data_IF_246614305246
#
_entry.id   IF_246614305246
#
_cell.length_a   1.000
_cell.length_b   1.000
_cell.length_c   1.000
_cell.angle_alpha   90.00
_cell.angle_beta   90.00
_cell.angle_gamma   90.00
#
_symmetry.space_group_name_H-M   'P 1'
#
loop_
_entity.id
_entity.type
_entity.pdbx_description
1 polymer ?
#
# COMPACT_ATOMS: atom_id res chain seq x y z
N UNK A 1 12.28 53.35 -30.19
CA UNK A 1 13.45 52.54 -30.93
C UNK A 1 13.86 51.55 -30.11
N UNK A 2 14.11 50.38 -30.58
CA UNK A 2 13.75 49.58 -31.84
C UNK A 2 12.88 48.34 -31.24
N UNK A 3 11.35 48.27 -31.59
CA UNK A 3 11.20 47.18 -32.38
C UNK A 3 11.55 46.42 -33.57
N UNK A 4 12.09 45.71 -33.46
CA UNK A 4 12.73 44.17 -34.43
C UNK A 4 13.39 42.92 -34.34
N UNK A 5 12.47 42.11 -33.91
CA UNK A 5 12.62 40.71 -33.32
C UNK A 5 11.60 39.66 -33.29
N UNK A 6 10.63 39.87 -34.35
CA UNK A 6 8.91 39.15 -34.24
C UNK A 6 8.53 38.92 -35.42
N UNK A 7 9.42 38.93 -36.74
CA UNK A 7 8.99 39.02 -37.89
C UNK A 7 10.27 38.49 -38.67
N UNK A 8 10.25 36.81 -38.98
CA UNK A 8 11.07 36.46 -39.67
C UNK A 8 11.16 34.44 -39.28
N UNK A 9 9.97 33.74 -39.40
CA UNK A 9 9.89 32.43 -39.08
C UNK A 9 8.63 31.78 -39.72
N UNK A 10 8.10 33.12 -40.25
CA UNK A 10 7.12 32.33 -41.06
C UNK A 10 6.73 32.97 -42.94
N UNK A 11 7.44 32.78 -43.29
CA UNK A 11 7.37 32.17 -45.00
C UNK A 11 8.34 31.70 -45.53
N UNK A 12 8.66 30.28 -45.84
CA UNK A 12 9.33 29.35 -47.12
C UNK A 12 9.16 28.08 -46.89
N UNK A 13 8.58 27.54 -47.67
CA UNK A 13 7.82 26.30 -46.79
C UNK A 13 6.91 25.45 -47.91
N UNK A 14 6.31 26.41 -48.08
CA UNK A 14 4.65 26.04 -49.25
C UNK A 14 5.06 26.45 -50.73
N UNK A 15 5.71 25.58 -51.09
CA UNK A 15 5.91 25.28 -52.57
C UNK A 15 6.43 24.00 -52.90
N UNK A 16 5.63 22.61 -52.67
CA UNK A 16 6.18 21.53 -53.83
C UNK A 16 4.90 20.79 -53.97
N UNK A 17 3.91 20.87 -54.10
CA UNK A 17 2.73 20.30 -54.93
C UNK A 17 2.55 19.15 -55.91
N UNK A 18 2.16 18.06 -54.89
CA UNK A 18 1.37 17.08 -56.43
C UNK A 18 1.54 16.28 -57.24
N UNK A 19 1.47 14.98 -57.36
CA UNK A 19 1.57 14.21 -58.40
C UNK A 19 2.28 12.96 -57.96
N UNK A 20 1.79 11.62 -58.13
CA UNK A 20 0.65 10.75 -58.58
C UNK A 20 -0.05 9.68 -57.71
N UNK A 21 -1.42 9.68 -57.80
CA UNK A 21 -1.88 8.83 -57.59
C UNK A 21 -2.49 7.70 -58.82
N UNK A 22 -2.86 6.72 -58.68
CA UNK A 22 -3.57 5.81 -59.96
C UNK A 22 -3.04 5.41 -61.09
N UNK A 23 -2.25 4.11 -61.13
CA UNK A 23 -2.48 2.58 -62.25
C UNK A 23 -2.57 1.47 -61.27
N UNK A 24 -4.07 1.08 -62.04
CA UNK A 24 -4.32 -0.51 -61.06
C UNK A 24 -4.52 -0.68 -63.29
N UNK A 25 -3.88 -1.88 -63.71
CA UNK A 25 -4.19 -2.86 -64.44
C UNK A 25 -3.00 -3.70 -65.17
N UNK A 26 -3.50 -5.39 -64.91
CA UNK A 26 -3.38 -6.40 -65.77
C UNK A 26 -1.25 -6.84 -66.22
N UNK A 27 -0.74 -7.47 -65.88
CA UNK A 27 -0.39 -8.64 -66.77
C UNK A 27 0.04 -9.60 -66.00
N UNK A 28 -0.57 -10.75 -67.24
CA UNK A 28 -0.86 -12.39 -66.93
C UNK A 28 0.00 -13.16 -66.47
N UNK A 29 -1.01 -14.30 -66.14
CA UNK A 29 -0.50 -15.58 -65.57
C UNK A 29 0.39 -16.16 -66.89
N UNK A 30 1.41 -16.93 -66.38
CA UNK A 30 2.29 -17.74 -67.36
C UNK A 30 2.04 -19.15 -66.02
N UNK A 31 1.38 -20.19 -66.05
CA UNK A 31 1.22 -21.43 -65.07
C UNK A 31 2.68 -22.14 -65.61
N UNK A 32 3.25 -22.97 -65.04
CA UNK A 32 3.88 -24.18 -64.86
C UNK A 32 3.36 -24.97 -63.87
N UNK A 33 3.04 -26.59 -64.12
CA UNK A 33 2.42 -27.51 -63.88
C UNK A 33 3.66 -28.00 -62.48
N UNK A 34 2.80 -28.71 -61.35
CA UNK A 34 3.70 -30.17 -60.93
C UNK A 34 2.20 -30.49 -59.20
N UNK A 35 2.20 -31.75 -60.18
CA UNK A 35 1.48 -32.58 -59.71
C UNK A 35 1.37 -32.50 -58.02
N UNK A 36 0.40 -33.44 -57.83
CA UNK A 36 -0.33 -33.59 -56.29
C UNK A 36 0.16 -34.75 -55.34
N UNK A 37 1.34 -34.31 -54.25
CA UNK A 37 2.16 -35.34 -53.73
C UNK A 37 1.18 -35.31 -52.19
N UNK A 38 0.27 -36.90 -52.38
CA UNK A 38 0.14 -37.64 -51.24
C UNK A 38 0.85 -37.75 -50.29
N UNK A 39 0.60 -36.67 -48.89
CA UNK A 39 0.62 -36.69 -47.69
C UNK A 39 0.00 -37.95 -46.87
N UNK A 40 1.13 -39.02 -46.17
CA UNK A 40 0.17 -39.65 -45.47
C UNK A 40 -0.30 -39.15 -43.65
N UNK A 41 -1.96 -39.64 -43.64
CA UNK A 41 -2.57 -39.29 -42.22
C UNK A 41 -1.24 -39.53 -40.86
N UNK A 42 -0.82 -38.61 -40.28
CA UNK A 42 -0.19 -38.65 -38.68
C UNK A 42 -1.69 -39.83 -38.02
N UNK A 43 -1.02 -39.99 -36.95
CA UNK A 43 -2.69 -40.96 -36.22
C UNK A 43 -2.75 -39.64 -34.96
N UNK A 44 -4.16 -39.94 -34.60
CA UNK A 44 -4.37 -39.18 -33.49
C UNK A 44 -3.63 -39.38 -32.12
N UNK A 45 -2.96 -38.13 -31.79
CA UNK A 45 -1.92 -38.60 -30.43
C UNK A 45 -3.58 -38.39 -29.69
N UNK A 46 -3.67 -39.18 -28.37
CA UNK A 46 -4.46 -39.02 -27.12
C UNK A 46 -4.08 -38.29 -26.18
N UNK A 47 -4.77 -37.15 -25.36
CA UNK A 47 -4.09 -35.85 -24.94
C UNK A 47 -3.44 -36.87 -23.37
N UNK A 48 -2.40 -36.06 -23.56
CA UNK A 48 -1.66 -36.34 -22.17
C UNK A 48 -2.35 -35.82 -21.14
N UNK A 49 -2.03 -36.96 -19.69
CA UNK A 49 -2.95 -36.14 -18.71
C UNK A 49 -2.10 -34.75 -18.15
N UNK A 50 -2.74 -33.63 -17.98
CA UNK A 50 -2.59 -32.85 -17.21
C UNK A 50 -1.77 -32.74 -15.85
N UNK A 51 -0.97 -33.12 -15.86
CA UNK A 51 -0.26 -33.07 -14.52
C UNK A 51 -0.10 -31.88 -13.73
N UNK A 52 -1.56 -31.74 -12.97
CA UNK A 52 -1.36 -30.91 -11.92
C UNK A 52 -0.26 -30.82 -10.92
N UNK A 53 0.62 -29.47 -10.69
CA UNK A 53 1.51 -29.58 -10.12
C UNK A 53 1.17 -29.62 -8.77
N UNK A 54 1.88 -31.13 -8.13
CA UNK A 54 1.72 -31.12 -6.66
C UNK A 54 2.02 -29.76 -5.71
N UNK A 55 1.30 -29.24 -4.66
CA UNK A 55 1.51 -28.18 -4.05
C UNK A 55 2.47 -28.24 -3.55
N UNK A 56 3.70 -27.26 -3.81
CA UNK A 56 4.49 -26.99 -3.23
C UNK A 56 4.64 -27.08 -2.04
N UNK A 57 5.58 -28.06 -1.65
CA UNK A 57 5.47 -28.48 -0.04
C UNK A 57 5.88 -26.95 0.81
N UNK A 58 5.20 -26.55 2.08
CA UNK A 58 5.45 -25.16 2.51
C UNK A 58 7.38 -25.52 3.25
N UNK A 59 7.86 -24.41 3.41
CA UNK A 59 9.13 -24.27 4.16
C UNK A 59 8.87 -24.87 5.72
N UNK A 60 10.16 -25.47 5.95
CA UNK A 60 9.40 -26.40 7.65
C UNK A 60 9.20 -25.24 8.69
N UNK A 61 9.89 -24.10 8.87
CA UNK A 61 9.67 -23.42 9.19
C UNK A 61 7.94 -22.48 9.62
N UNK A 62 7.61 -22.31 8.19
CA UNK A 62 6.34 -21.68 8.09
C UNK A 62 5.18 -23.18 8.08
N UNK A 63 5.48 -24.37 8.06
CA UNK A 63 4.76 -25.13 8.34
C UNK A 63 4.75 -25.82 9.90
N UNK A 64 5.61 -25.93 10.50
CA UNK A 64 5.67 -25.85 12.47
C UNK A 64 4.95 -24.12 12.37
N UNK A 65 4.88 -22.98 12.13
CA UNK A 65 3.60 -21.90 12.12
C UNK A 65 1.96 -22.28 12.04
N UNK A 66 1.75 -23.56 10.76
CA UNK A 66 0.94 -23.57 10.37
C UNK A 66 0.36 -24.08 11.22
N UNK A 67 0.96 -25.37 11.90
CA UNK A 67 0.52 -26.63 12.88
C UNK A 67 0.00 -25.99 14.36
N UNK A 68 1.27 -24.76 14.59
CA UNK A 68 0.96 -24.62 16.01
C UNK A 68 -0.50 -23.62 16.09
N UNK A 69 -1.07 -23.18 14.75
CA UNK A 69 -2.90 -22.69 15.10
C UNK A 69 -3.97 -23.04 15.33
N UNK A 70 -3.70 -24.72 16.37
CA UNK A 70 -4.72 -25.26 17.04
C UNK A 70 -5.35 -26.08 15.48
N UNK A 71 -6.26 -27.05 16.49
CA UNK A 71 -6.54 -27.80 15.75
C UNK A 71 -8.01 -27.42 14.29
N UNK A 72 -8.29 -26.64 14.08
CA UNK A 72 -8.69 -25.88 13.05
C UNK A 72 -7.95 -25.30 12.15
N UNK A 73 -6.31 -25.38 12.49
CA UNK A 73 -5.37 -24.91 11.41
C UNK A 73 -5.66 -23.43 11.07
N UNK A 74 -4.43 -22.48 10.78
CA UNK A 74 -4.37 -21.47 10.85
C UNK A 74 -4.82 -21.01 9.01
N UNK A 75 -5.99 -20.67 9.58
CA UNK A 75 -7.03 -20.14 7.98
C UNK A 75 -6.11 -19.62 7.06
N UNK A 76 -6.83 -20.09 6.24
CA UNK A 76 -6.27 -19.59 4.81
C UNK A 76 -7.76 -18.95 3.87
N UNK A 77 -7.61 -17.46 3.43
CA UNK A 77 -8.59 -16.89 2.91
C UNK A 77 -8.67 -17.32 1.45
N UNK A 78 -9.61 -17.14 0.52
CA UNK A 78 -9.89 -17.58 -0.73
C UNK A 78 -9.10 -16.44 -1.26
N UNK A 79 -8.35 -16.85 -2.43
CA UNK A 79 -7.49 -16.01 -2.92
C UNK A 79 -8.32 -14.78 -3.83
N UNK A 80 -7.87 -13.97 -4.08
CA UNK A 80 -8.49 -12.90 -5.26
C UNK A 80 -7.35 -12.90 -6.42
N UNK A 81 -8.50 -11.74 -7.36
CA UNK A 81 -7.06 -11.53 -8.35
C UNK A 81 -5.30 -11.04 -8.16
N UNK A 82 -5.68 -10.04 -6.81
CA UNK A 82 -4.41 -9.99 -6.28
C UNK A 82 -4.51 -9.71 -4.80
N UNK A 83 -3.58 -10.38 -4.37
CA UNK A 83 -3.25 -10.62 -2.60
C UNK A 83 -2.29 -9.65 -2.51
N UNK A 84 -2.63 -8.61 -1.37
CA UNK A 84 -1.43 -8.30 -0.32
C UNK A 84 -1.66 -8.83 0.93
N UNK A 85 -0.41 -9.21 1.45
CA UNK A 85 0.50 -8.87 2.62
C UNK A 85 0.86 -7.60 2.95
N UNK A 86 -0.08 -7.29 4.02
CA UNK A 86 -0.40 -5.78 4.78
C UNK A 86 0.38 -5.73 6.36
N UNK A 87 1.54 -4.96 6.86
CA UNK A 87 2.19 -5.30 7.84
C UNK A 87 2.40 -3.53 8.29
N UNK A 88 2.54 -3.60 9.44
CA UNK A 88 3.23 -1.97 9.72
C UNK A 88 3.87 -2.14 11.27
N UNK A 89 4.27 -0.85 11.17
CA UNK A 89 5.09 -0.55 13.25
C UNK A 89 5.77 -1.76 13.27
N UNK A 90 7.23 -2.34 12.65
CA UNK A 90 7.75 -3.54 12.69
C UNK A 90 8.94 -2.94 14.19
N UNK A 91 9.19 -1.85 14.43
CA UNK A 91 10.27 -1.55 15.45
C UNK A 91 9.59 -2.08 16.57
N UNK A 92 10.91 -2.17 17.12
CA UNK A 92 10.77 -2.03 18.93
C UNK A 92 11.50 -1.02 19.51
N UNK A 93 12.34 -1.01 21.00
CA UNK A 93 12.47 0.22 21.88
C UNK A 93 13.53 0.52 20.41
N UNK A 94 13.35 2.34 20.59
CA UNK A 94 14.73 3.24 20.08
C UNK A 94 15.85 2.73 19.90
N UNK A 95 16.49 3.28 19.08
CA UNK A 95 17.97 2.56 18.62
C UNK A 95 17.89 1.01 18.37
N UNK A 96 17.33 0.40 18.39
CA UNK A 96 17.14 -1.40 18.43
C UNK A 96 17.40 -1.68 17.09
N UNK A 97 18.29 -2.75 16.94
CA UNK A 97 18.93 -3.66 15.68
C UNK A 97 17.63 -4.92 15.57
N UNK A 98 17.00 -5.38 16.71
CA UNK A 98 15.87 -6.04 16.80
C UNK A 98 14.74 -5.68 16.43
N UNK A 99 13.91 -7.34 16.47
CA UNK A 99 12.72 -7.16 16.21
C UNK A 99 11.98 -8.12 17.14
N UNK A 100 10.65 -7.94 17.33
CA UNK A 100 10.30 -8.56 18.29
C UNK A 100 9.22 -10.38 17.20
N UNK A 101 9.34 -11.17 18.19
CA UNK A 101 8.83 -12.43 17.32
C UNK A 101 7.72 -12.89 16.53
N UNK A 102 7.19 -12.05 16.65
CA UNK A 102 5.72 -11.51 15.55
C UNK A 102 5.86 -10.77 14.14
N UNK A 103 7.38 -10.29 14.13
CA UNK A 103 7.69 -10.18 12.98
C UNK A 103 8.72 -11.22 12.60
N UNK A 104 9.40 -12.01 13.01
CA UNK A 104 9.87 -12.88 12.49
C UNK A 104 8.74 -13.98 12.17
N UNK A 105 7.84 -13.98 12.66
CA UNK A 105 6.38 -14.92 12.64
C UNK A 105 5.92 -14.59 11.24
N UNK A 106 5.52 -12.99 10.84
CA UNK A 106 4.82 -12.36 9.86
C UNK A 106 5.67 -12.97 8.47
N UNK A 107 6.79 -12.85 8.67
CA UNK A 107 7.44 -12.77 7.51
C UNK A 107 7.54 -14.67 6.96
N UNK A 108 8.14 -15.40 8.12
CA UNK A 108 8.04 -16.92 7.84
C UNK A 108 6.42 -17.29 7.34
N UNK A 109 5.45 -17.00 7.42
CA UNK A 109 4.37 -16.94 6.95
C UNK A 109 4.00 -16.60 5.29
N UNK A 110 4.79 -15.57 4.88
CA UNK A 110 4.51 -15.35 3.67
C UNK A 110 4.26 -16.61 2.37
N UNK A 111 5.18 -17.78 2.62
CA UNK A 111 5.21 -18.43 1.67
C UNK A 111 3.85 -19.22 1.96
N UNK A 112 2.79 -19.63 3.02
CA UNK A 112 2.00 -19.62 3.65
C UNK A 112 0.58 -18.89 2.59
N UNK A 113 0.66 -17.48 2.38
CA UNK A 113 -0.28 -16.77 2.02
C UNK A 113 0.10 -16.28 0.61
N UNK A 114 0.90 -16.40 0.00
CA UNK A 114 1.82 -16.21 -1.11
C UNK A 114 1.26 -14.78 -1.44
N UNK A 115 0.94 -14.00 -1.06
CA UNK A 115 1.33 -12.61 -1.34
C UNK A 115 2.11 -12.21 -2.98
N UNK A 116 0.87 -11.46 -3.76
CA UNK A 116 2.05 -10.83 -4.85
C UNK A 116 2.52 -9.77 -4.70
N UNK A 117 2.04 -9.03 -3.39
CA UNK A 117 2.61 -7.74 -2.79
C UNK A 117 2.70 -7.37 -1.23
N UNK A 118 3.97 -7.25 -0.56
CA UNK A 118 3.86 -6.63 0.97
C UNK A 118 3.98 -5.46 0.43
N UNK A 119 2.87 -5.13 1.54
CA UNK A 119 2.74 -3.42 2.04
C UNK A 119 2.95 -2.78 3.24
N UNK A 120 3.61 -2.24 3.63
CA UNK A 120 4.41 -1.27 5.05
C UNK A 120 3.61 -0.02 5.16
N UNK A 121 2.80 -0.27 6.36
CA UNK A 121 2.30 0.95 6.89
C UNK A 121 3.64 2.58 7.80
N UNK A 122 4.74 1.35 7.57
CA UNK A 122 6.03 2.34 7.99
C UNK A 122 6.74 1.85 9.59
N UNK A 123 7.16 2.56 10.16
CA UNK A 123 7.69 2.44 10.96
C UNK A 123 8.74 1.40 11.35
N UNK A 124 9.73 0.66 10.34
CA UNK A 124 9.95 0.14 10.10
C UNK A 124 11.83 0.19 10.76
N UNK A 125 11.58 1.21 11.22
CA UNK A 125 12.97 0.98 12.50
C UNK A 125 12.36 1.83 13.55
N UNK A 126 13.48 1.78 14.97
CA UNK A 126 13.05 2.62 15.96
C UNK A 126 13.97 4.16 15.74
N UNK A 127 13.91 4.76 15.27
CA UNK A 127 14.75 6.40 14.84
C UNK A 127 14.10 7.39 15.94
N UNK A 128 13.94 8.59 15.52
CA UNK A 128 12.86 10.01 16.40
C UNK A 128 13.53 9.70 17.78
N UNK A 129 14.82 8.88 18.01
CA UNK A 129 15.55 9.58 19.36
C UNK A 129 16.11 10.88 19.18
N UNK A 130 16.30 11.93 20.13
CA UNK A 130 17.50 13.41 19.49
C UNK A 130 18.92 12.30 20.00
N UNK A 131 19.29 11.10 20.95
CA UNK A 131 20.35 10.52 21.82
C UNK A 131 21.16 9.82 20.41
N UNK A 132 20.36 9.39 19.30
CA UNK A 132 20.87 8.44 18.19
C UNK A 132 21.77 9.00 17.28
N UNK A 133 22.56 8.36 17.19
CA UNK A 133 24.03 8.95 15.84
C UNK A 133 23.67 8.24 14.81
N UNK A 134 23.47 9.02 13.88
CA UNK A 134 23.98 8.56 12.44
C UNK A 134 24.41 6.50 12.12
N UNK A 135 25.82 6.28 13.05
CA UNK A 135 25.69 5.38 13.37
C UNK A 135 25.00 4.30 13.43
N UNK A 136 24.26 5.06 14.85
CA UNK A 136 22.66 4.21 15.49
C UNK A 136 21.62 4.05 14.29
N UNK A 137 21.77 4.69 13.17
CA UNK A 137 20.40 4.70 12.20
C UNK A 137 20.90 3.52 11.37
N UNK A 138 22.35 3.76 10.89
CA UNK A 138 22.71 3.05 9.79
C UNK A 138 22.54 1.37 10.33
N UNK A 139 22.92 1.45 11.84
CA UNK A 139 22.72 -0.22 12.20
C UNK A 139 20.89 -0.55 12.21
N UNK A 140 20.52 -0.15 12.23
CA UNK A 140 18.70 -0.22 12.20
C UNK A 140 18.70 -0.37 10.96
N UNK A 141 18.76 0.34 10.23
CA UNK A 141 18.63 0.01 8.95
C UNK A 141 19.17 -1.03 8.32
N UNK A 142 20.59 -1.60 8.83
CA UNK A 142 20.95 -2.93 8.32
C UNK A 142 20.56 -4.20 8.69
N UNK A 143 19.99 -3.98 10.05
CA UNK A 143 19.25 -4.77 10.88
C UNK A 143 18.02 -5.49 10.08
N UNK A 144 16.95 -4.54 9.89
CA UNK A 144 15.94 -4.60 8.79
C UNK A 144 16.33 -4.85 7.86
N UNK A 145 17.26 -4.54 7.06
CA UNK A 145 17.82 -5.39 5.47
C UNK A 145 17.91 -6.79 5.57
N UNK A 146 18.22 -7.39 6.36
CA UNK A 146 18.98 -8.36 7.21
C UNK A 146 17.85 -9.31 7.26
N UNK A 147 16.77 -8.52 8.22
CA UNK A 147 15.60 -9.62 9.08
C UNK A 147 14.46 -9.46 7.92
N UNK A 148 14.33 -8.35 7.11
CA UNK A 148 13.01 -8.36 6.77
C UNK A 148 13.07 -7.92 5.46
N UNK A 149 14.10 -7.23 4.84
CA UNK A 149 13.46 -6.17 3.38
C UNK A 149 14.79 -7.39 2.44
N UNK A 150 15.59 -8.12 2.73
CA UNK A 150 16.42 -8.93 2.18
C UNK A 150 16.12 -10.47 1.86
N UNK A 151 15.36 -10.82 3.28
CA UNK A 151 14.48 -12.06 3.12
C UNK A 151 13.71 -12.33 1.66
N UNK A 152 12.52 -10.78 1.94
CA UNK A 152 11.89 -10.55 0.50
C UNK A 152 11.82 -10.45 -0.81
N UNK A 153 13.40 -9.74 -0.98
CA UNK A 153 13.85 -9.34 -2.17
C UNK A 153 14.81 -11.02 -2.55
N UNK A 154 15.28 -11.75 -1.87
CA UNK A 154 15.83 -13.15 -2.12
C UNK A 154 13.76 -14.04 -2.70
N UNK A 155 13.05 -14.17 -2.08
CA UNK A 155 11.49 -14.55 -2.44
C UNK A 155 11.02 -13.90 -3.20
N UNK A 156 11.37 -13.01 -4.17
CA UNK A 156 11.46 -12.29 -5.22
C UNK A 156 9.77 -11.36 -4.96
N UNK A 157 9.47 -10.97 -3.98
CA UNK A 157 8.02 -10.70 -3.59
C UNK A 157 8.20 -8.93 -3.07
N UNK A 158 7.41 -7.96 -4.18
CA UNK A 158 7.92 -6.62 -4.04
C UNK A 158 7.13 -6.20 -2.70
N UNK A 159 7.98 -5.52 -2.14
CA UNK A 159 7.40 -4.14 -1.10
C UNK A 159 7.51 -3.35 -1.46
N UNK A 160 5.58 -2.51 -1.03
CA UNK A 160 5.57 -1.09 -1.10
C UNK A 160 5.48 -0.73 0.56
N UNK A 161 5.97 0.35 0.50
CA UNK A 161 5.98 0.82 2.12
C UNK A 161 6.23 2.16 2.07
N UNK A 162 5.43 3.33 3.36
CA UNK A 162 5.71 4.39 3.63
C UNK A 162 6.58 4.56 4.43
N UNK A 163 7.22 5.51 4.58
CA UNK A 163 8.10 6.17 5.99
C UNK A 163 6.56 6.22 7.15
N UNK A 164 7.44 5.90 8.17
CA UNK A 164 6.91 6.36 9.58
C UNK A 164 7.55 7.39 9.84
N UNK A 165 6.51 8.01 11.12
CA UNK A 165 7.84 8.87 12.26
C UNK A 165 9.19 8.64 12.58
N UNK A 166 9.26 6.84 13.17
CA UNK A 166 10.66 6.77 13.72
C UNK A 166 11.55 6.09 12.50
N UNK A 167 11.09 6.08 11.11
CA UNK A 167 11.82 5.80 10.02
C UNK A 167 12.58 7.75 9.23
N UNK A 168 11.77 8.51 9.67
CA UNK A 168 12.38 9.36 8.88
C UNK A 168 11.13 10.74 8.96
N UNK A 169 10.77 11.35 10.38
CA UNK A 169 10.20 12.03 10.51
C UNK A 169 9.89 12.94 10.11
N UNK A 170 8.54 13.73 8.93
CA UNK A 170 8.97 15.01 8.32
C UNK A 170 8.02 16.17 9.91
N UNK A 171 8.46 15.76 10.44
CA UNK A 171 8.08 16.95 11.59
C UNK A 171 9.19 18.80 11.63
N UNK A 172 8.22 18.97 11.33
CA UNK A 172 9.14 20.39 11.46
C UNK A 172 9.53 21.59 12.51
N UNK A 173 10.52 22.12 12.57
CA UNK A 173 10.93 22.94 13.58
C UNK A 173 10.43 24.66 13.36
N UNK A 174 10.44 25.63 14.59
CA UNK A 174 9.96 26.55 14.07
C UNK A 174 10.52 27.45 13.17
N UNK A 175 11.65 26.85 12.90
CA UNK A 175 12.19 27.60 11.61
C UNK A 175 11.72 27.09 10.17
N UNK A 176 11.00 26.00 9.77
CA UNK A 176 10.50 25.06 8.97
C UNK A 176 11.31 24.46 8.27
N UNK A 177 12.33 23.72 9.13
CA UNK A 177 13.54 22.55 9.02
C UNK A 177 12.70 21.46 9.58
N UNK A 178 13.59 20.46 8.99
CA UNK A 178 12.88 19.37 9.69
C UNK A 178 13.93 19.14 11.20
N UNK A 179 13.03 18.81 11.97
CA UNK A 179 13.39 18.30 13.43
C UNK A 179 14.56 17.40 13.24
N UNK A 180 14.27 15.86 12.45
CA UNK A 180 14.61 14.58 12.23
C UNK A 180 15.63 14.39 10.81
N UNK A 181 16.60 15.67 10.49
CA UNK A 181 17.22 15.93 9.32
C UNK A 181 17.86 14.94 8.87
N UNK A 182 19.02 14.33 10.01
CA UNK A 182 20.09 13.17 9.90
C UNK A 182 19.06 12.06 9.64
N UNK A 183 18.13 11.73 10.31
CA UNK A 183 16.80 10.42 10.30
C UNK A 183 16.28 10.25 8.42
N UNK A 184 15.95 11.50 7.83
CA UNK A 184 15.80 11.72 6.48
C UNK A 184 16.56 10.86 5.48
N UNK A 185 17.72 12.10 6.03
CA UNK A 185 19.16 11.56 5.34
C UNK A 185 19.63 10.09 4.80
N UNK A 186 19.69 9.59 6.64
CA UNK A 186 20.11 8.55 6.35
C UNK A 186 19.06 6.93 5.82
N UNK A 187 17.55 7.57 5.96
CA UNK A 187 16.54 7.03 4.98
C UNK A 187 16.93 6.73 3.70
N UNK A 188 16.68 7.74 3.21
CA UNK A 188 16.36 8.20 1.70
C UNK A 188 18.30 7.64 0.83
N UNK A 189 19.60 7.50 1.91
CA UNK A 189 20.55 6.95 1.49
C UNK A 189 20.33 5.19 1.33
N UNK A 190 19.96 4.93 2.51
CA UNK A 190 19.77 3.74 2.66
C UNK A 190 18.92 3.38 0.86
N UNK A 191 17.48 3.50 1.26
CA UNK A 191 16.37 3.05 -0.22
C UNK A 191 17.36 3.79 -1.56
N UNK A 192 18.07 4.49 -1.67
CA UNK A 192 18.36 5.24 -2.85
C UNK A 192 19.33 3.87 -3.41
N UNK A 193 20.02 3.07 -2.50
CA UNK A 193 20.89 2.08 -2.99
C UNK A 193 20.07 1.36 -4.09
N UNK A 194 21.01 0.56 -4.84
CA UNK A 194 20.45 -0.35 -6.00
C UNK A 194 19.88 -1.63 -4.87
N UNK A 195 20.67 -1.96 -4.09
CA UNK A 195 20.99 -3.33 -3.24
C UNK A 195 19.83 -3.44 -2.73
N UNK A 196 19.03 -2.19 -2.07
CA UNK A 196 18.10 -2.10 -1.54
C UNK A 196 16.13 -1.75 -2.07
N UNK A 197 16.60 -2.32 -3.46
CA UNK A 197 15.57 -1.89 -4.47
C UNK A 197 14.26 -2.76 -3.82
N UNK A 198 13.21 -2.08 -3.47
CA UNK A 198 12.04 -2.65 -2.65
C UNK A 198 11.09 -3.61 -3.87
N UNK A 199 11.65 -3.46 -5.61
CA UNK A 199 11.21 -4.46 -6.18
C UNK A 199 9.85 -4.63 -6.57
N UNK A 200 9.43 -2.72 -6.34
CA UNK A 200 8.06 -2.59 -7.50
C UNK A 200 8.54 -1.89 -8.41
N UNK A 201 7.16 -1.81 -8.88
CA UNK A 201 7.15 -0.77 -10.48
C UNK A 201 6.79 0.42 -10.68
N UNK A 202 7.66 1.16 -10.22
CA UNK A 202 7.92 2.62 -9.97
C UNK A 202 7.02 3.26 -11.32
N UNK A 203 5.94 3.99 -11.34
CA UNK A 203 5.52 5.43 -12.31
C UNK A 203 6.05 6.45 -11.78
N UNK A 204 6.36 7.30 -10.47
CA UNK A 204 6.68 8.12 -10.51
C UNK A 204 8.22 8.19 -8.91
N UNK A 205 9.00 7.94 -8.99
CA UNK A 205 10.14 8.10 -8.43
C UNK A 205 10.82 9.06 -7.40
N UNK A 206 10.90 10.39 -8.24
CA UNK A 206 11.65 11.37 -8.03
C UNK A 206 12.01 12.01 -6.75
N UNK A 207 10.68 12.06 -5.73
CA UNK A 207 11.34 11.98 -4.29
C UNK A 207 10.91 10.64 -3.36
N UNK A 208 11.28 9.25 -4.06
CA UNK A 208 11.85 8.32 -3.56
C UNK A 208 13.05 8.54 -2.21
N UNK A 209 12.28 7.79 -0.92
CA UNK A 209 11.13 6.76 -0.31
C UNK A 209 10.31 7.94 0.37
N UNK A 210 9.86 9.32 0.20
CA UNK A 210 8.89 10.10 1.09
C UNK A 210 7.97 10.23 0.15
N UNK A 211 7.98 10.65 -1.35
CA UNK A 211 6.68 10.68 -2.10
C UNK A 211 7.09 10.05 -3.77
N UNK A 212 6.02 8.94 -3.77
CA UNK A 212 6.37 8.01 -4.72
C UNK A 212 5.28 7.52 -5.36
N UNK A 213 5.22 6.87 -6.37
CA UNK A 213 3.92 5.90 -6.72
C UNK A 213 4.68 5.04 -7.52
N UNK A 214 3.74 3.60 -7.95
CA UNK A 214 4.30 2.45 -8.34
C UNK A 214 2.72 1.74 -8.99
N UNK A 215 3.22 0.93 -9.68
CA UNK A 215 2.08 -0.16 -10.03
C UNK A 215 2.58 -1.55 -9.40
N UNK A 216 1.09 -2.70 -9.48
CA UNK A 216 1.77 -3.63 -9.23
C UNK A 216 -0.26 -4.53 -9.83
N UNK A 217 -0.36 -5.46 -10.89
CA UNK A 217 -1.15 -6.03 -11.74
C UNK A 217 -2.76 -4.99 -11.93
N UNK A 218 -2.61 -4.18 -12.24
CA UNK A 218 -3.44 -3.04 -12.33
C UNK A 218 -4.11 -2.18 -11.21
N UNK A 219 -3.35 -1.67 -10.10
CA UNK A 219 -3.68 -1.18 -9.12
C UNK A 219 -2.55 -0.25 -9.18
N UNK A 220 -3.08 0.71 -8.63
CA UNK A 220 -2.16 2.24 -8.59
C UNK A 220 -2.12 2.61 -7.27
N UNK A 221 -0.69 2.03 -6.82
CA UNK A 221 -0.46 2.72 -5.43
C UNK A 221 0.18 4.46 -5.66
N UNK A 222 -0.27 5.32 -4.86
CA UNK A 222 0.44 6.37 -4.26
C UNK A 222 1.21 6.27 -2.57
N UNK A 223 2.31 6.43 -2.34
CA UNK A 223 3.02 6.86 -1.36
C UNK A 223 3.04 8.29 -0.97
N UNK A 224 2.49 8.72 0.01
CA UNK A 224 2.65 10.16 0.78
C UNK A 224 3.67 9.89 2.04
N UNK A 225 4.16 11.17 2.23
CA UNK A 225 5.08 11.63 3.65
C UNK A 225 4.15 12.07 4.52
N UNK A 226 3.24 10.78 5.13
CA UNK A 226 2.73 10.84 6.26
C UNK A 226 3.00 10.62 7.71
N UNK A 227 4.61 11.14 8.00
CA UNK A 227 5.65 10.66 9.05
C UNK A 227 5.37 12.31 9.89
N UNK A 228 4.42 12.75 9.95
CA UNK A 228 3.85 14.08 10.53
C UNK A 228 2.69 13.95 10.61
N UNK A 229 1.73 14.92 11.22
CA UNK A 229 0.16 15.72 10.74
C UNK A 229 0.34 16.09 9.98
N UNK A 230 0.83 17.21 9.05
CA UNK A 230 0.91 18.00 7.92
C UNK A 230 1.72 17.56 6.93
N UNK A 231 0.69 18.03 5.63
CA UNK A 231 1.84 17.70 4.32
C UNK A 231 1.32 18.72 3.97
N UNK A 232 2.52 19.18 2.98
CA UNK A 232 2.65 21.12 2.14
C UNK A 232 1.59 21.04 1.60
N UNK A 233 1.13 21.86 0.87
CA UNK A 233 0.28 22.62 0.18
C UNK A 233 0.82 21.69 -1.83
N UNK A 234 2.24 22.07 -1.64
CA UNK A 234 2.82 22.13 -3.03
C UNK A 234 3.13 20.24 -3.05
N UNK A 235 3.16 19.25 -2.23
CA UNK A 235 2.86 17.87 -1.99
C UNK A 235 1.65 17.75 -2.26
N UNK A 236 0.67 17.98 -1.67
CA UNK A 236 -1.06 18.10 -2.30
C UNK A 236 -1.18 18.06 -3.56
N UNK A 237 -0.92 18.78 -3.86
CA UNK A 237 -0.75 19.21 -5.39
C UNK A 237 -0.18 18.25 -6.28
N UNK A 238 0.89 17.93 -6.09
CA UNK A 238 1.64 16.32 -6.67
C UNK A 238 1.16 15.44 -6.42
N UNK A 239 -0.25 15.20 -5.18
CA UNK A 239 -0.88 13.77 -4.83
C UNK A 239 -1.88 14.05 -5.91
N UNK A 240 -2.63 15.14 -6.22
CA UNK A 240 -3.86 15.08 -7.18
C UNK A 240 -3.33 15.12 -8.54
N UNK A 241 -2.24 15.78 -9.00
CA UNK A 241 -1.64 15.35 -10.04
C UNK A 241 -1.25 14.14 -10.71
N UNK A 242 -1.00 13.19 -9.51
CA UNK A 242 -0.65 12.08 -9.56
C UNK A 242 -1.93 10.95 -9.57
N UNK A 243 -3.04 11.20 -8.93
CA UNK A 243 -3.97 10.57 -9.01
C UNK A 243 -4.73 11.27 -10.00
N UNK A 244 -4.68 11.87 -10.37
CA UNK A 244 -5.65 12.70 -11.82
C UNK A 244 -4.69 12.24 -13.23
N UNK A 245 -3.75 11.12 -13.05
CA UNK A 245 -2.80 10.80 -14.46
C UNK A 245 -3.50 9.99 -15.00
N UNK A 246 -3.07 9.65 -16.44
CA UNK A 246 -3.80 8.80 -17.21
C UNK A 246 -3.86 7.62 -16.27
N UNK A 247 -2.45 6.90 -15.82
CA UNK A 247 -1.84 5.60 -15.67
C UNK A 247 -2.57 5.62 -14.20
N UNK A 248 -3.03 6.36 -12.99
CA UNK A 248 -3.86 6.01 -11.97
C UNK A 248 -5.39 5.74 -12.41
N UNK A 249 -5.66 7.27 -13.51
CA UNK A 249 -7.48 6.93 -13.97
C UNK A 249 -7.68 6.06 -14.68
N UNK A 250 -6.52 4.75 -15.23
CA UNK A 250 -7.09 3.79 -16.12
C UNK A 250 -6.82 2.41 -15.29
N UNK A 251 -6.47 2.35 -13.97
CA UNK A 251 -5.71 1.44 -13.00
C UNK A 251 -7.24 0.82 -12.29
N UNK A 252 -7.46 -0.22 -11.81
CA UNK A 252 -8.56 -0.82 -11.46
C UNK A 252 -8.99 -0.64 -10.54
N UNK A 253 -8.14 -0.30 -9.76
CA UNK A 253 -8.20 0.29 -8.22
C UNK A 253 -6.76 0.96 -7.69
N UNK A 254 -7.52 2.16 -6.70
CA UNK A 254 -6.19 2.96 -6.45
C UNK A 254 -5.90 2.60 -4.80
N UNK A 255 -4.64 2.54 -4.59
CA UNK A 255 -4.57 2.87 -2.99
C UNK A 255 -3.37 4.04 -2.59
N UNK A 256 -3.82 3.88 -1.19
CA UNK A 256 -3.08 4.99 -1.10
C UNK A 256 -2.27 4.68 0.57
N UNK A 257 -1.09 4.72 0.58
CA UNK A 257 -0.24 4.20 1.77
C UNK A 257 0.59 6.04 2.47
N UNK A 258 0.25 5.58 3.86
CA UNK A 258 0.90 6.61 4.58
C UNK A 258 0.80 6.21 5.90
N UNK A 259 1.78 6.83 7.07
CA UNK A 259 1.92 6.21 8.50
C UNK A 259 1.08 6.88 9.26
N UNK A 260 0.72 8.18 9.56
CA UNK A 260 -0.67 8.70 10.11
C UNK A 260 -1.58 8.64 9.57
N UNK A 261 -2.70 8.11 10.37
CA UNK A 261 -3.90 8.17 9.96
C UNK A 261 -4.76 9.25 9.43
N UNK A 262 -5.84 9.12 9.02
CA UNK A 262 -6.68 10.28 8.83
C UNK A 262 -7.49 10.76 10.21
N UNK A 263 -8.06 9.66 11.10
CA UNK A 263 -9.03 9.99 12.19
C UNK A 263 -8.20 8.95 13.21
N UNK A 264 -8.41 9.51 14.32
CA UNK A 264 -7.93 8.71 15.94
C UNK A 264 -8.76 7.12 15.81
N UNK A 265 -7.77 6.43 16.43
CA UNK A 265 -8.38 5.04 16.48
C UNK A 265 -7.88 4.46 17.75
N UNK A 266 -6.46 4.60 18.56
CA UNK A 266 -5.96 4.19 19.30
C UNK A 266 -6.06 5.36 20.89
N UNK A 267 -5.93 4.79 22.23
CA UNK A 267 -6.17 5.57 23.47
C UNK A 267 -4.58 6.02 23.45
N UNK A 268 -4.63 7.45 23.98
CA UNK A 268 -3.23 8.25 23.94
C UNK A 268 -2.44 8.49 22.59
N UNK A 269 -3.23 7.94 21.52
CA UNK A 269 -3.08 8.55 19.87
C UNK A 269 -4.19 9.43 19.27
N UNK A 270 -5.19 9.67 19.87
CA UNK A 270 -6.16 10.44 19.27
C UNK A 270 -6.04 11.76 20.03
N UNK A 271 -5.54 12.66 19.55
CA UNK A 271 -5.00 13.86 19.32
C UNK A 271 -4.85 14.54 18.53
N UNK A 272 -4.65 16.06 18.64
CA UNK A 272 -3.82 16.77 17.39
C UNK A 272 -2.24 16.19 17.18
N UNK A 273 -2.01 16.32 16.05
CA UNK A 273 -0.76 15.90 15.79
C UNK A 273 -0.06 14.12 15.86
N UNK A 274 -0.66 13.34 16.11
CA UNK A 274 -0.97 12.35 16.00
C UNK A 274 -2.11 11.57 14.65
N UNK A 275 -3.13 12.61 14.25
CA UNK A 275 -3.41 12.57 13.22
C UNK A 275 -2.88 13.12 12.03
N UNK A 276 -3.51 12.75 10.89
CA UNK A 276 -3.51 13.98 9.60
C UNK A 276 -4.21 15.02 10.05
N UNK A 277 -3.77 16.59 9.66
CA UNK A 277 -4.52 17.94 9.80
C UNK A 277 -5.38 17.36 8.49
N UNK A 278 -6.85 18.07 8.77
CA UNK A 278 -7.72 18.65 7.52
C UNK A 278 -8.21 16.62 7.42
N UNK A 279 -8.45 16.39 7.83
CA UNK A 279 -8.73 14.74 7.80
C UNK A 279 -10.00 14.56 6.86
N UNK A 280 -11.10 15.39 6.90
CA UNK A 280 -12.09 15.23 6.01
C UNK A 280 -12.17 16.18 4.50
N UNK A 281 -11.12 16.74 4.55
CA UNK A 281 -10.68 17.63 2.88
C UNK A 281 -9.94 16.87 2.28
N UNK A 282 -8.41 16.20 3.01
CA UNK A 282 -7.93 15.03 2.75
C UNK A 282 -8.76 14.03 2.16
N UNK A 283 -9.84 12.94 3.34
CA UNK A 283 -10.76 11.99 3.16
C UNK A 283 -11.20 12.61 1.61
N UNK A 284 -12.25 13.79 1.38
CA UNK A 284 -12.61 13.83 -0.03
C UNK A 284 -11.87 14.19 -0.70
N UNK A 285 -10.48 14.83 -1.03
CA UNK A 285 -9.71 14.56 -2.11
C UNK A 285 -9.57 13.32 -2.30
N UNK A 286 -9.43 12.33 -1.86
CA UNK A 286 -9.00 11.01 -2.29
C UNK A 286 -10.31 10.15 -2.81
N UNK A 287 -11.25 10.59 -2.21
CA UNK A 287 -13.07 10.11 -3.08
C UNK A 287 -13.17 10.77 -4.37
N UNK A 288 -12.79 11.80 -4.33
CA UNK A 288 -13.15 12.79 -5.54
C UNK A 288 -12.03 12.00 -6.76
N UNK A 289 -10.59 11.58 -6.55
CA UNK A 289 -9.99 10.56 -7.29
C UNK A 289 -10.27 9.17 -6.96
N UNK A 290 -10.99 9.25 -6.80
CA UNK A 290 -11.61 7.40 -6.18
C UNK A 290 -10.33 6.50 -6.26
N UNK A 291 -9.78 6.73 -4.72
CA UNK A 291 -9.34 6.19 -4.20
C UNK A 291 -10.05 4.85 -3.72
N UNK A 292 -9.36 4.16 -3.43
CA UNK A 292 -10.06 3.02 -2.97
C UNK A 292 -10.25 2.51 -1.57
N UNK A 293 -8.58 2.41 -1.28
CA UNK A 293 -8.58 2.49 0.43
C UNK A 293 -7.17 3.27 0.95
N UNK A 294 -7.07 3.93 1.69
CA UNK A 294 -5.99 4.39 2.96
C UNK A 294 -5.74 3.30 4.23
N UNK A 295 -4.20 2.46 3.96
CA UNK A 295 -3.68 2.18 5.00
C UNK A 295 -2.89 2.77 5.39
N UNK A 296 -2.48 2.99 6.77
CA UNK A 296 -1.98 3.55 7.76
C UNK A 296 -2.06 2.94 9.36
N UNK A 297 -0.51 3.19 10.15
CA UNK A 297 0.24 2.73 11.20
C UNK A 297 0.02 3.63 12.12
N UNK A 298 1.11 3.83 13.03
CA UNK A 298 1.05 4.67 14.06
C UNK A 298 0.34 4.86 15.51
N UNK A 299 -0.89 4.29 14.84
CA UNK A 299 -1.71 4.38 16.30
C UNK A 299 -1.86 2.42 17.41
N UNK A 300 -0.90 1.43 16.53
CA UNK A 300 -0.58 0.04 16.99
C UNK A 300 -1.78 -0.40 17.72
N UNK A 301 -3.03 -0.17 16.56
CA UNK A 301 -4.32 -0.86 17.02
C UNK A 301 -5.00 -0.89 15.93
N UNK A 302 -5.27 -1.64 15.34
CA UNK A 302 -6.14 -2.66 14.44
C UNK A 302 -7.76 -2.36 14.24
N UNK A 303 -7.95 -1.30 12.96
CA UNK A 303 -9.08 -0.78 12.68
C UNK A 303 -9.52 -0.80 11.18
N UNK A 304 -10.65 -1.88 10.79
CA UNK A 304 -11.04 -1.81 9.48
C UNK A 304 -12.39 -0.68 9.55
N UNK A 305 -11.95 -0.10 8.59
CA UNK A 305 -13.51 1.30 8.77
C UNK A 305 -13.64 1.59 7.41
N UNK A 306 -14.21 2.72 7.46
CA UNK A 306 -14.75 3.36 6.37
C UNK A 306 -15.27 4.65 7.03
N UNK A 307 -14.80 6.29 5.86
CA UNK A 307 -15.72 6.98 6.41
C UNK A 307 -15.82 7.74 4.91
N UNK A 308 -17.45 8.11 4.33
CA UNK A 308 -18.27 8.23 3.05
C UNK A 308 -17.61 6.68 2.48
N UNK A 309 -16.84 7.23 1.05
CA UNK A 309 -16.35 6.34 0.23
C UNK A 309 -14.86 5.39 0.08
N UNK A 310 -14.12 6.26 1.23
CA UNK A 310 -12.56 6.22 1.41
C UNK A 310 -12.82 4.82 1.92
N UNK A 311 -12.19 3.50 2.12
CA UNK A 311 -12.06 2.76 3.10
C UNK A 311 -10.84 2.65 3.61
N UNK A 312 -10.38 2.41 5.50
CA UNK A 312 -9.64 3.22 6.24
C UNK A 312 -8.99 1.97 6.54
N UNK A 313 -7.87 1.20 5.89
CA UNK A 313 -7.32 0.20 7.30
C UNK A 313 -6.20 1.02 7.78
N UNK A 314 -6.49 0.94 9.31
CA UNK A 314 -5.64 1.17 10.14
C UNK A 314 -5.44 -0.29 10.69
N UNK A 315 -3.96 -0.31 10.31
CA UNK A 315 -2.94 -1.42 10.71
C UNK A 315 -2.50 -1.67 12.22
N UNK A 316 -2.68 -2.52 13.01
CA UNK A 316 -2.61 -2.37 14.06
C UNK A 316 -0.44 -2.50 14.04
N UNK A 317 0.29 -3.57 14.88
CA UNK A 317 1.39 -3.42 14.94
C UNK A 317 2.10 -4.96 14.60
N UNK A 318 2.91 -5.07 14.34
CA UNK A 318 4.05 -6.54 14.85
C UNK A 318 5.20 -6.26 15.38
N UNK A 319 5.43 -4.62 15.65
CA UNK A 319 6.82 -4.52 16.69
C UNK A 319 5.50 -4.12 17.95
N UNK A 320 6.82 -3.30 18.80
CA UNK A 320 6.36 -3.18 20.26
C UNK A 320 5.37 -2.04 20.85
N UNK A 321 4.73 -2.76 21.70
CA UNK A 321 3.21 -1.68 22.18
C UNK A 321 2.17 -1.42 21.81
N UNK A 322 1.70 -2.51 21.28
CA UNK A 322 0.38 -2.27 20.87
C UNK A 322 -0.93 -1.13 22.36
N UNK A 323 -1.53 -0.78 20.92
CA UNK A 323 -2.72 0.14 22.24
C UNK A 323 -4.14 -0.63 22.17
N UNK A 324 -5.17 0.02 22.92
CA UNK A 324 -6.48 -0.52 23.02
C UNK A 324 -7.07 0.79 22.11
N UNK A 325 -8.08 -0.06 21.51
CA UNK A 325 -8.72 1.25 20.52
C UNK A 325 -9.62 2.45 21.65
N UNK A 326 -9.86 3.15 20.93
CA UNK A 326 -10.62 4.06 22.09
C UNK A 326 -12.16 4.35 22.29
N UNK A 327 -12.72 2.80 21.83
CA UNK A 327 -14.15 2.33 22.26
C UNK A 327 -13.68 1.51 22.38
N UNK A 328 -14.84 0.44 23.03
CA UNK A 328 -14.75 -0.91 23.15
C UNK A 328 -14.11 -1.44 24.08
N UNK A 329 -13.67 -2.72 24.36
CA UNK A 329 -13.30 -3.62 25.22
C UNK A 329 -11.86 -4.81 24.57
N UNK A 330 -11.47 -4.13 23.53
CA UNK A 330 -10.77 -5.48 23.20
C UNK A 330 -9.09 -5.35 23.30
N UNK A 331 -8.36 -6.43 24.02
CA UNK A 331 -7.16 -6.43 24.96
C UNK A 331 -6.42 -5.65 23.34
N UNK A 332 -5.41 -4.99 23.56
CA UNK A 332 -4.52 -4.58 22.63
C UNK A 332 -3.58 -6.08 22.24
N UNK A 333 -3.67 -6.05 20.73
CA UNK A 333 -2.81 -6.96 20.25
C UNK A 333 -1.90 -6.57 19.13
N UNK A 334 -1.14 -7.71 19.03
CA UNK A 334 0.07 -8.03 17.70
C UNK A 334 -1.01 -8.13 16.36
N UNK A 335 -1.27 -7.73 15.38
CA UNK A 335 -1.94 -7.67 14.08
C UNK A 335 -1.17 -7.51 12.70
N UNK A 336 -1.68 -9.25 11.39
CA UNK A 336 -1.10 -8.70 10.27
C UNK A 336 -2.40 -9.38 9.61
N UNK A 337 -2.67 -8.41 8.13
CA UNK A 337 -3.75 -8.24 7.57
C UNK A 337 -3.21 -8.80 6.14
N UNK A 338 -4.26 -9.88 5.68
CA UNK A 338 -4.25 -10.58 3.94
C UNK A 338 -5.25 -9.57 3.20
N UNK A 339 -4.93 -9.30 2.82
CA UNK A 339 -5.75 -8.37 1.48
C UNK A 339 -6.33 -9.16 0.21
N UNK A 340 -7.37 -9.46 0.21
CA UNK A 340 -7.46 -9.92 -1.07
C UNK A 340 -8.32 -8.92 -2.06
N UNK A 341 -7.81 -8.82 -3.60
CA UNK A 341 -8.79 -7.90 -3.96
C UNK A 341 -9.51 -8.62 -5.07
N UNK A 342 -10.82 -7.85 -5.48
CA UNK A 342 -11.02 -9.01 -6.70
C UNK A 342 -12.17 -7.79 -7.34
N UNK A 343 -11.49 -7.92 -8.70
CA UNK A 343 -11.97 -6.47 -9.07
C UNK A 343 -13.43 -6.87 -10.18
N UNK A 344 -14.25 -7.87 -10.44
CA UNK A 344 -14.93 -8.21 -9.91
C UNK A 344 -15.94 -8.93 -9.47
N UNK A 345 -15.63 -8.37 -8.17
CA UNK A 345 -16.25 -9.07 -7.06
C UNK A 345 -17.43 -8.25 -6.51
N UNK A 346 -18.48 -8.51 -5.71
CA UNK A 346 -19.33 -7.46 -5.20
C UNK A 346 -18.94 -6.69 -4.05
N UNK A 347 -17.56 -6.74 -3.74
CA UNK A 347 -16.45 -6.43 -2.85
C UNK A 347 -15.31 -6.19 -3.61
N UNK A 348 -15.01 -5.12 -3.48
CA UNK A 348 -13.76 -4.71 -4.37
C UNK A 348 -12.60 -6.13 -3.11
N UNK A 349 -12.53 -5.31 -2.22
CA UNK A 349 -11.60 -6.02 -1.30
C UNK A 349 -11.76 -6.83 0.14
N UNK A 350 -11.49 -7.87 0.32
CA UNK A 350 -11.80 -8.43 1.66
C UNK A 350 -10.70 -8.79 2.88
N UNK A 351 -11.03 -8.44 4.03
CA UNK A 351 -9.38 -8.12 4.84
C UNK A 351 -9.97 -9.28 5.94
N UNK A 352 -8.79 -9.99 5.48
CA UNK A 352 -8.70 -11.05 6.86
C UNK A 352 -7.30 -10.95 7.55
N UNK A 353 -7.79 -10.47 9.16
CA UNK A 353 -6.63 -10.25 9.44
C UNK A 353 -6.76 -11.39 11.05
N UNK A 354 -5.36 -11.88 11.42
CA UNK A 354 -4.69 -12.52 12.08
C UNK A 354 -4.39 -11.55 13.56
N UNK A 355 -4.49 -12.17 14.96
CA UNK A 355 -3.93 -12.04 15.90
C UNK A 355 -2.60 -12.68 15.71
N UNK A 356 -1.50 -12.32 16.16
CA UNK A 356 -0.34 -12.43 15.58
C UNK A 356 0.36 -13.72 16.59
N UNK A 357 -0.21 -13.03 18.07
CA UNK A 357 0.44 -14.15 19.06
C UNK A 357 -0.46 -15.88 19.10
N UNK A 358 -1.56 -15.43 18.74
CA UNK A 358 -2.64 -16.87 18.84
C UNK A 358 -2.98 -17.58 17.39
N UNK A 359 -2.30 -16.48 16.40
CA UNK A 359 -2.97 -17.03 14.87
C UNK A 359 -4.51 -17.23 14.27
N UNK A 360 -5.34 -16.86 15.65
CA UNK A 360 -7.00 -16.66 15.40
C UNK A 360 -7.39 -15.69 14.53
N UNK A 361 -8.03 -15.34 13.74
CA UNK A 361 -9.09 -14.32 13.21
C UNK A 361 -9.39 -13.37 14.29
N UNK A 362 -9.19 -12.24 13.75
CA UNK A 362 -9.61 -10.85 14.76
C UNK A 362 -11.27 -10.75 13.68
N UNK A 363 -12.46 -10.85 14.16
CA UNK A 363 -13.36 -10.85 13.49
C UNK A 363 -13.82 -9.39 14.36
N UNK A 364 -14.89 -9.24 13.09
CA UNK A 364 -15.83 -8.32 12.93
C UNK A 364 -16.47 -7.36 14.36
N UNK A 365 -17.19 -8.69 14.81
CA UNK A 365 -17.72 -8.59 15.72
C UNK A 365 -17.13 -8.53 17.17
N UNK A 366 -15.91 -8.66 17.33
CA UNK A 366 -15.12 -8.15 18.20
C UNK A 366 -14.74 -6.96 18.55
N UNK A 367 -15.10 -5.99 17.61
CA UNK A 367 -14.83 -4.38 17.54
C UNK A 367 -15.76 -3.83 17.36
N UNK A 368 -15.73 -2.52 18.08
CA UNK A 368 -16.67 -1.71 18.00
C UNK A 368 -17.43 -1.63 16.67
N UNK A 369 -18.74 -0.96 16.78
CA UNK A 369 -19.17 -0.91 15.08
C UNK A 369 -18.85 0.30 14.47
N UNK A 370 -18.32 1.62 15.50
CA UNK A 370 -18.05 3.46 15.16
C UNK A 370 -16.64 3.69 16.28
N UNK A 371 -15.83 4.60 16.03
CA UNK A 371 -15.43 4.99 16.71
C UNK A 371 -15.21 6.66 16.75
N UNK A 372 -15.46 7.24 18.00
CA UNK A 372 -15.98 8.76 17.91
C UNK A 372 -14.22 9.27 18.00
N UNK A 373 -13.63 9.71 17.24
CA UNK A 373 -12.17 10.16 17.26
C UNK A 373 -12.22 11.60 17.88
N UNK A 374 -11.65 12.69 18.19
CA UNK A 374 -11.42 14.14 18.24
C UNK A 374 -12.03 14.49 16.94
N UNK A 375 -10.96 13.87 16.17
CA UNK A 375 -11.34 14.97 15.21
C UNK A 375 -12.65 13.86 13.58
N UNK A 376 -13.42 13.50 14.53
CA UNK A 376 -14.76 12.16 13.75
C UNK A 376 -15.07 11.34 14.58
N UNK A 377 -16.22 10.64 13.64
CA UNK A 377 -16.48 9.46 13.48
C UNK A 377 -16.18 8.57 12.31
N UNK A 378 -16.02 7.53 12.73
CA UNK A 378 -15.78 6.65 11.54
C UNK A 378 -16.59 5.51 12.07
N UNK A 379 -16.65 4.41 10.88
CA UNK A 379 -17.89 3.43 11.17
C UNK A 379 -16.25 2.11 10.95
N UNK A 380 -17.07 0.90 11.07
CA UNK A 380 -16.49 -0.27 10.68
C UNK A 380 -17.06 -0.74 9.85
N UNK A 381 -15.95 -1.32 9.23
CA UNK A 381 -15.71 -1.91 7.85
C UNK A 381 -17.60 -2.10 6.86
N UNK A 382 -17.97 -2.89 7.86
CA UNK A 382 -19.23 -4.32 7.57
C UNK A 382 -20.78 -2.88 7.90
N UNK A 383 -20.34 -1.94 8.30
CA UNK A 383 -21.49 -1.21 8.91
C UNK A 383 -21.43 -0.26 8.14
N UNK A 384 -22.72 -0.40 7.65
CA UNK A 384 -23.62 0.98 6.72
C UNK A 384 -23.47 2.35 7.70
N UNK A 385 -24.19 2.40 8.53
CA UNK A 385 -25.21 3.22 9.19
C UNK A 385 -24.95 3.21 10.90
N UNK A 386 -24.71 4.18 11.60
CA UNK A 386 -25.36 4.31 12.83
C UNK A 386 -26.89 4.12 12.46
N UNK A 387 -27.08 2.85 13.94
CA UNK A 387 -28.57 3.47 14.65
C UNK A 387 -29.00 4.67 15.33
N UNK A 388 -30.11 4.90 15.93
CA UNK A 388 -30.79 5.68 16.73
C UNK A 388 -29.71 6.21 17.95
N UNK A 389 -29.25 5.30 18.20
CA UNK A 389 -29.06 4.74 20.13
C UNK A 389 -27.54 5.04 19.89
N UNK A 390 -26.81 4.71 18.43
CA UNK A 390 -25.15 4.93 18.55
C UNK A 390 -25.68 6.16 17.67
N UNK A 391 -26.27 6.82 17.19
CA UNK A 391 -26.40 8.32 16.56
C UNK A 391 -25.78 9.27 18.17
N UNK A 392 -27.17 8.97 18.84
CA UNK A 392 -27.43 9.48 20.23
C UNK A 392 -26.09 9.99 20.71
N UNK A 393 -25.59 8.62 21.00
CA UNK A 393 -24.43 8.15 21.28
C UNK A 393 -23.33 9.00 21.05
N UNK A 394 -23.07 9.44 19.43
CA UNK A 394 -21.82 9.89 18.62
C UNK A 394 -22.13 11.52 18.86
N UNK A 395 -23.33 11.97 19.08
CA UNK A 395 -23.67 13.32 19.20
C UNK A 395 -23.29 13.62 20.58
N UNK A 396 -23.54 13.24 21.55
CA UNK A 396 -22.69 13.70 22.67
C UNK A 396 -21.39 13.84 23.14
N UNK A 397 -20.57 13.24 22.04
CA UNK A 397 -19.15 13.73 22.35
C UNK A 397 -18.42 14.05 20.96
N UNK A 398 -19.14 14.29 19.60
CA UNK A 398 -19.17 15.37 18.63
C UNK A 398 -20.14 15.80 18.55
N UNK A 399 -19.81 16.84 17.04
CA UNK A 399 -21.20 17.69 16.63
C UNK A 399 -21.43 17.05 15.65
N UNK A 400 -22.96 17.28 15.26
CA UNK A 400 -23.63 16.46 14.59
C UNK A 400 -22.90 16.48 12.75
N UNK A 401 -22.07 17.52 12.50
CA UNK A 401 -21.42 17.44 11.27
C UNK A 401 -20.28 15.94 11.51
N UNK A 402 -19.79 16.16 12.82
CA UNK A 402 -18.91 14.78 12.74
C UNK A 402 -19.00 13.64 13.38
N UNK A 403 -20.00 13.68 13.10
CA UNK A 403 -21.31 12.11 13.63
C UNK A 403 -21.38 11.76 11.45
N UNK A 404 -21.39 12.92 10.77
CA UNK A 404 -21.41 12.35 10.02
C UNK A 404 -20.95 11.02 9.23
N UNK A 405 -21.79 9.76 8.51
CA UNK A 405 -20.87 8.97 8.23
C UNK A 405 -19.66 8.97 6.85
#
# INVERSE_FOLDING_TARGET
MRWWRFFFFSLLGLILSICVACAAANVQNTASDNAPTVVPSQPKSSPKPSISPSPIALPPETAAIVASAGPKGLYNPPRGDVRLLVISDLNSAYGSTDYDPEVDQGLALIPFWQPDLVVCGGDMVAGQDPRLTQANMKAMWTAFDQRIAAPMRRAKVPFGFTVGNHDASSALGVRGQFLFQTERDVTAAFWKQPEHDPGVQFVDRNDFPFFYTFEHKDIFFLVWDGSSSKISKEKLAWVEKSLASPKAQQAKMRILLGHLPLYGVAIGRDEPGEVLENADQLRAMLEKYKVSTYISGHHHAYYPAHKGKLQLLHMGILGAGPRPLIEGNVPPGKSLTVVDINFNGPELTTYTTYDMQTLQLIQYDQLPRFLTAHNGMILRRDVDNLNASEQTACEQKLSREQCAA
#
